data_IF_518828780151
#
_entry.id   IF_518828780151
#
_cell.length_a   1.000
_cell.length_b   1.000
_cell.length_c   1.000
_cell.angle_alpha   90.00
_cell.angle_beta   90.00
_cell.angle_gamma   90.00
#
_symmetry.space_group_name_H-M   'P 1'
#
loop_
_entity.id
_entity.type
_entity.pdbx_description
1 polymer ?
#
# COMPACT_ATOMS: atom_id res chain seq x y z
N UNK A 1 19.99 -6.23 21.75
CA UNK A 1 19.87 -7.40 20.67
C UNK A 1 20.74 -6.65 19.28
N UNK A 2 21.83 -7.64 18.74
CA UNK A 2 22.16 -7.50 17.54
C UNK A 2 21.53 -6.61 16.28
N UNK A 3 22.29 -5.45 16.45
CA UNK A 3 22.18 -4.89 15.08
C UNK A 3 22.32 -5.43 13.76
N UNK A 4 20.93 -5.97 13.20
CA UNK A 4 21.00 -6.77 11.55
C UNK A 4 22.28 -6.19 11.04
N UNK A 5 23.36 -6.33 9.91
CA UNK A 5 23.75 -6.34 9.40
C UNK A 5 23.40 -6.09 8.04
N UNK A 6 22.32 -4.94 7.44
CA UNK A 6 21.45 -4.79 6.84
C UNK A 6 22.43 -5.11 5.21
N UNK A 7 23.74 -4.22 5.19
CA UNK A 7 24.71 -3.92 3.94
C UNK A 7 25.41 -5.76 4.11
N UNK A 8 25.48 -6.42 4.60
CA UNK A 8 25.90 -7.36 4.68
C UNK A 8 24.73 -8.71 3.75
N UNK A 9 23.63 -8.39 4.81
CA UNK A 9 22.07 -9.13 3.83
C UNK A 9 22.39 -8.57 2.99
N UNK A 10 21.95 -7.82 1.82
CA UNK A 10 22.36 -6.98 1.15
C UNK A 10 23.02 -7.65 -0.65
N UNK A 11 24.08 -8.33 0.02
CA UNK A 11 25.23 -8.74 -0.09
C UNK A 11 24.66 -10.41 -0.19
N UNK A 12 24.31 -11.01 0.30
CA UNK A 12 23.51 -12.58 0.36
C UNK A 12 22.85 -12.59 -1.51
N UNK A 13 22.83 -14.05 -1.23
CA UNK A 13 22.26 -14.60 -3.10
C UNK A 13 20.80 -14.68 -2.81
N UNK A 14 20.18 -13.86 -2.18
CA UNK A 14 18.39 -13.78 -2.22
C UNK A 14 18.40 -12.75 -2.76
N UNK A 15 19.20 -11.67 -2.58
CA UNK A 15 19.31 -10.25 -2.83
C UNK A 15 20.32 -9.71 -4.65
N UNK A 16 20.52 -11.14 -5.06
CA UNK A 16 21.48 -11.19 -5.92
C UNK A 16 20.58 -10.37 -7.62
N UNK A 17 19.15 -9.93 -7.33
CA UNK A 17 18.87 -9.24 -8.24
C UNK A 17 18.89 -8.00 -8.22
N UNK A 18 19.60 -7.14 -7.17
CA UNK A 18 20.33 -6.23 -6.79
C UNK A 18 21.15 -5.59 -7.95
N UNK A 19 22.00 -6.70 -8.71
CA UNK A 19 23.46 -6.98 -9.11
C UNK A 19 23.15 -7.30 -10.50
N UNK A 20 22.34 -8.08 -10.75
CA UNK A 20 21.89 -8.89 -11.60
C UNK A 20 21.01 -8.39 -12.72
N UNK A 21 20.01 -7.97 -11.81
CA UNK A 21 18.76 -7.13 -12.97
C UNK A 21 18.99 -6.52 -13.76
N UNK A 22 18.83 -6.24 -14.90
CA UNK A 22 19.06 -5.05 -16.16
C UNK A 22 18.88 -3.78 -15.81
N UNK A 23 17.44 -3.71 -15.13
CA UNK A 23 16.78 -2.39 -14.29
C UNK A 23 17.34 -1.63 -13.13
N UNK A 24 18.05 -2.46 -12.93
CA UNK A 24 18.33 -2.15 -11.64
C UNK A 24 20.15 -1.81 -11.31
N UNK A 25 21.56 -2.65 -10.91
CA UNK A 25 22.49 -2.72 -11.37
C UNK A 25 23.01 -1.43 -10.63
N UNK A 26 24.09 -0.94 -11.40
CA UNK A 26 24.81 0.55 -11.31
C UNK A 26 23.70 1.88 -11.33
N UNK A 27 22.21 1.37 -11.92
CA UNK A 27 21.49 2.50 -11.86
C UNK A 27 20.16 2.58 -10.67
N UNK A 28 20.21 2.34 -9.30
CA UNK A 28 20.15 2.69 -8.35
C UNK A 28 20.81 3.92 -7.57
N UNK A 29 19.79 4.57 -7.20
CA UNK A 29 20.52 6.00 -6.74
C UNK A 29 20.26 5.78 -5.28
N UNK A 30 19.41 5.29 -5.00
CA UNK A 30 18.52 4.89 -3.69
C UNK A 30 18.31 3.95 -2.65
N UNK A 31 18.45 3.01 -2.34
CA UNK A 31 18.25 2.21 -1.38
C UNK A 31 18.38 2.08 -0.25
N UNK A 32 16.88 1.83 0.90
CA UNK A 32 16.80 2.14 2.25
C UNK A 32 15.83 0.89 2.66
N UNK A 33 16.49 1.09 4.34
CA UNK A 33 15.25 -0.04 4.58
C UNK A 33 14.00 0.86 4.47
N UNK A 34 12.35 -0.16 4.78
CA UNK A 34 11.29 -0.05 5.03
C UNK A 34 10.75 -0.09 5.80
N UNK A 35 9.50 0.18 5.94
CA UNK A 35 8.77 -0.78 7.33
C UNK A 35 9.07 -0.72 8.89
N UNK A 36 8.72 -1.46 9.41
CA UNK A 36 8.94 -1.36 10.73
C UNK A 36 10.47 -1.39 11.04
N UNK A 37 11.83 -1.71 10.55
CA UNK A 37 13.24 -1.47 10.62
C UNK A 37 13.45 0.27 10.07
N UNK A 38 12.40 0.88 9.36
CA UNK A 38 12.43 1.98 8.47
C UNK A 38 11.78 2.97 10.05
N UNK A 39 10.72 2.98 10.65
CA UNK A 39 9.89 3.36 11.81
C UNK A 39 10.74 3.49 12.90
N UNK A 40 11.78 2.35 13.53
CA UNK A 40 12.30 2.02 14.74
C UNK A 40 11.50 1.07 15.82
N UNK A 41 10.17 0.66 14.81
CA UNK A 41 8.78 0.03 15.68
C UNK A 41 8.87 -1.65 15.14
N UNK A 42 10.21 -1.96 15.13
CA UNK A 42 10.95 -3.37 14.24
C UNK A 42 10.54 -4.56 15.86
N UNK A 43 9.93 -5.72 15.65
CA UNK A 43 10.13 -6.49 16.39
C UNK A 43 10.63 -8.10 16.30
N UNK A 44 11.01 -8.80 16.85
CA UNK A 44 11.77 -10.08 16.90
C UNK A 44 11.58 -10.89 15.13
N UNK A 45 10.26 -10.93 15.26
CA UNK A 45 9.64 -11.41 13.77
C UNK A 45 9.28 -10.37 12.92
N UNK A 46 9.77 -9.50 12.92
CA UNK A 46 9.36 -8.43 11.56
C UNK A 46 10.62 -8.61 10.58
N UNK A 47 9.61 -8.64 9.37
CA UNK A 47 9.97 -8.63 8.04
C UNK A 47 11.19 -7.67 8.16
N UNK A 48 12.15 -7.64 6.55
CA UNK A 48 12.85 -6.45 6.15
C UNK A 48 12.54 -6.45 5.17
N UNK A 49 11.95 -5.04 5.09
CA UNK A 49 11.43 -4.21 3.92
C UNK A 49 12.64 -3.34 3.20
N UNK A 50 12.99 -3.93 1.63
CA UNK A 50 13.67 -2.56 1.10
C UNK A 50 12.84 -1.66 0.12
N UNK A 51 13.10 -0.26 -0.07
CA UNK A 51 12.75 0.21 -0.96
C UNK A 51 13.57 1.48 -1.77
N UNK A 52 13.42 1.35 -2.92
CA UNK A 52 14.51 1.88 -3.28
C UNK A 52 13.97 2.79 -4.87
N UNK A 53 14.97 3.55 -5.34
CA UNK A 53 14.57 3.90 -6.42
C UNK A 53 15.90 3.95 -7.40
N UNK A 54 15.45 3.77 -8.97
CA UNK A 54 16.47 2.99 -10.01
C UNK A 54 16.40 4.06 -10.97
N UNK A 55 17.04 4.78 -11.70
CA UNK A 55 17.12 5.45 -12.65
C UNK A 55 16.60 4.67 -14.07
N UNK A 56 15.54 4.82 -15.22
CA UNK A 56 14.63 4.91 -16.34
C UNK A 56 15.87 4.91 -17.21
N UNK A 57 15.80 3.19 -17.90
CA UNK A 57 16.94 3.06 -19.01
C UNK A 57 16.52 4.54 -20.29
N UNK A 58 17.31 4.50 -21.02
CA UNK A 58 17.54 5.02 -22.23
C UNK A 58 15.89 5.04 -22.93
N UNK A 59 16.06 3.81 -23.22
CA UNK A 59 14.30 3.53 -23.80
C UNK A 59 13.29 3.46 -23.26
N UNK A 60 13.05 3.59 -21.93
CA UNK A 60 11.95 4.20 -20.83
C UNK A 60 11.86 5.64 -21.72
N UNK A 61 13.30 6.37 -21.51
CA UNK A 61 13.05 7.98 -21.95
C UNK A 61 12.25 8.22 -23.04
N UNK A 62 12.72 8.17 -24.52
CA UNK A 62 13.06 8.38 -25.65
C UNK A 62 12.82 6.70 -26.43
N UNK A 63 12.67 5.72 -26.21
CA UNK A 63 12.32 4.61 -26.68
C UNK A 63 11.16 4.45 -26.69
N UNK A 64 10.08 2.97 -27.08
CA UNK A 64 9.26 2.48 -26.71
C UNK A 64 9.18 1.81 -25.44
N UNK A 65 9.65 1.75 -24.58
CA UNK A 65 9.89 0.77 -23.60
C UNK A 65 9.34 1.32 -22.53
N UNK A 66 8.67 0.94 -21.35
CA UNK A 66 7.93 1.67 -20.27
C UNK A 66 8.59 0.60 -19.25
N UNK A 67 8.82 1.60 -17.88
CA UNK A 67 9.13 0.43 -16.33
C UNK A 67 8.40 1.46 -15.27
N UNK A 68 7.90 0.89 -14.42
CA UNK A 68 7.42 1.01 -13.21
C UNK A 68 8.55 1.38 -11.93
N UNK A 69 8.95 -0.34 -11.86
CA UNK A 69 9.38 -0.61 -10.85
C UNK A 69 9.15 -2.30 -11.13
N UNK A 70 10.60 -2.23 -9.92
CA UNK A 70 10.74 -3.64 -9.88
C UNK A 70 10.08 -4.16 -8.68
N UNK A 71 9.68 -5.59 -8.41
CA UNK A 71 8.93 -5.99 -7.09
C UNK A 71 9.54 -7.54 -6.94
N UNK A 72 10.06 -7.61 -5.57
CA UNK A 72 10.89 -8.99 -5.38
C UNK A 72 9.74 -9.58 -4.16
N UNK A 73 8.85 -10.53 -4.09
CA UNK A 73 7.75 -11.02 -2.96
C UNK A 73 8.76 -11.57 -1.92
N UNK A 74 9.90 -12.11 -2.60
CA UNK A 74 10.37 -13.18 -1.61
C UNK A 74 11.05 -12.30 -0.08
N UNK A 75 11.76 -11.34 -0.73
CA UNK A 75 12.38 -10.00 -0.10
C UNK A 75 11.56 -8.53 0.32
N UNK A 76 10.58 -8.43 -0.13
CA UNK A 76 9.65 -7.74 0.33
C UNK A 76 10.67 -6.12 -0.31
N UNK A 77 11.05 -6.23 -1.13
CA UNK A 77 11.58 -5.57 -2.01
C UNK A 77 11.31 -4.90 -3.19
N UNK A 78 11.00 -3.34 -2.96
CA UNK A 78 10.67 -2.34 -3.92
C UNK A 78 11.04 -1.55 -4.84
N UNK A 79 11.58 -1.61 -5.83
CA UNK A 79 12.56 -0.23 -6.26
C UNK A 79 11.52 0.07 -7.37
N UNK A 80 11.15 1.60 -7.54
CA UNK A 80 10.46 2.33 -8.17
C UNK A 80 12.02 3.20 -9.44
N UNK A 81 11.01 2.91 -10.75
CA UNK A 81 11.77 3.97 -11.79
C UNK A 81 11.84 5.54 -11.28
N UNK A 82 12.79 6.23 -11.31
CA UNK A 82 12.68 7.76 -11.12
C UNK A 82 11.66 8.74 -11.64
N UNK A 83 11.08 8.75 -12.30
CA UNK A 83 9.87 9.43 -13.22
C UNK A 83 8.69 8.87 -12.89
N UNK A 84 8.58 7.45 -12.07
CA UNK A 84 7.14 6.39 -11.26
C UNK A 84 7.50 7.37 -10.30
N UNK A 85 8.47 7.35 -9.15
CA UNK A 85 9.09 8.04 -7.93
C UNK A 85 7.91 9.31 -7.80
N UNK A 86 8.75 10.35 -9.11
CA UNK A 86 8.45 11.39 -8.97
C UNK A 86 7.04 11.76 -9.00
N UNK A 87 5.86 10.96 -9.74
CA UNK A 87 4.86 11.11 -9.76
C UNK A 87 3.80 10.64 -8.56
N UNK A 88 4.87 9.78 -7.48
CA UNK A 88 4.37 9.58 -6.77
C UNK A 88 4.51 10.65 -5.56
N UNK A 89 5.66 11.19 -5.45
CA UNK A 89 6.00 12.03 -4.31
C UNK A 89 5.26 12.80 -4.79
N UNK A 90 4.56 13.89 -6.20
CA UNK A 90 4.09 15.04 -6.36
C UNK A 90 2.63 14.74 -5.81
N UNK A 91 2.20 13.61 -5.77
CA UNK A 91 0.83 13.38 -4.76
C UNK A 91 0.96 13.34 -3.08
N UNK A 92 2.23 13.25 -2.82
CA UNK A 92 2.50 12.86 -1.56
C UNK A 92 2.39 11.74 -1.10
N UNK A 93 2.46 11.00 -1.87
CA UNK A 93 2.00 9.47 -1.82
C UNK A 93 2.72 9.06 -0.29
N UNK A 94 2.68 8.58 0.75
CA UNK A 94 2.91 8.27 2.22
C UNK A 94 3.97 6.83 1.73
N UNK A 95 3.53 6.23 1.05
CA UNK A 95 4.38 4.80 1.58
C UNK A 95 5.73 5.26 0.63
N UNK A 96 6.06 6.13 -0.72
CA UNK A 96 7.26 6.56 -0.73
C UNK A 96 7.56 7.80 -0.88
N UNK A 97 6.93 8.60 0.24
CA UNK A 97 7.59 9.70 0.94
C UNK A 97 8.43 9.55 2.18
N UNK A 98 8.42 8.02 2.49
CA UNK A 98 9.37 7.62 3.83
C UNK A 98 10.64 7.35 3.40
N UNK A 99 11.01 7.33 1.89
CA UNK A 99 11.95 7.03 1.85
C UNK A 99 12.88 8.48 1.53
N UNK A 100 12.61 8.94 1.36
CA UNK A 100 13.20 10.40 1.53
C UNK A 100 13.26 11.34 2.98
N UNK A 101 12.72 10.25 3.83
CA UNK A 101 13.30 10.73 5.47
C UNK A 101 13.48 9.89 6.48
N UNK A 102 14.26 8.81 6.19
CA UNK A 102 15.13 7.73 6.70
C UNK A 102 16.24 8.29 7.34
N UNK A 103 16.63 7.78 8.55
CA UNK A 103 17.71 8.25 9.26
C UNK A 103 19.18 7.97 7.97
N UNK A 104 20.43 8.30 8.40
CA UNK A 104 21.87 8.20 7.59
C UNK A 104 21.70 7.11 7.60
N UNK A 105 21.83 6.29 8.58
CA UNK A 105 22.40 5.21 8.64
C UNK A 105 21.62 4.17 8.29
N UNK A 106 20.13 4.50 7.58
CA UNK A 106 19.45 3.18 6.90
C UNK A 106 19.09 3.50 5.39
N UNK A 107 20.26 4.07 5.14
CA UNK A 107 20.54 4.26 3.50
C UNK A 107 21.17 3.21 3.29
N UNK A 108 21.08 2.10 2.71
CA UNK A 108 21.86 0.96 1.95
C UNK A 108 22.81 1.55 0.67
N UNK A 109 22.30 2.03 -0.22
CA UNK A 109 22.89 2.69 -1.05
C UNK A 109 22.25 4.23 -1.62
N UNK A 110 23.12 5.08 -1.22
CA UNK A 110 22.87 6.12 -1.75
C UNK A 110 24.04 7.46 -2.26
N UNK A 111 23.71 7.04 -3.83
CA UNK A 111 24.72 7.81 -4.63
C UNK A 111 25.21 9.48 -4.41
N UNK A 112 25.93 9.91 -5.18
CA UNK A 112 25.64 11.62 -5.16
C UNK A 112 24.16 11.97 -5.84
N UNK A 113 23.27 11.47 -7.02
CA UNK A 113 22.01 11.55 -7.27
C UNK A 113 21.39 11.31 -6.36
N UNK A 114 21.06 10.11 -5.22
CA UNK A 114 20.41 10.09 -4.64
C UNK A 114 20.26 11.17 -3.47
N UNK A 115 21.93 11.59 -2.92
CA UNK A 115 21.63 12.41 -2.36
C UNK A 115 21.00 13.97 -2.93
N UNK A 116 21.80 14.67 -4.24
CA UNK A 116 21.30 15.43 -4.87
C UNK A 116 19.46 15.38 -4.68
N UNK A 117 18.55 14.29 -4.91
CA UNK A 117 16.85 13.85 -4.70
C UNK A 117 16.96 14.50 -3.40
N UNK A 118 17.76 13.76 -2.27
CA UNK A 118 16.84 14.16 -0.81
C UNK A 118 17.37 15.54 -0.35
N UNK A 119 18.22 16.34 -1.14
CA UNK A 119 18.68 17.34 -1.06
C UNK A 119 17.20 18.55 -1.60
N UNK A 120 16.66 18.04 -2.38
CA UNK A 120 15.47 18.25 -3.43
C UNK A 120 13.93 18.21 -2.98
N UNK A 121 13.93 17.37 -1.69
CA UNK A 121 12.70 16.65 -1.11
C UNK A 121 11.56 18.02 -0.97
N UNK A 122 12.14 18.73 -0.94
CA UNK A 122 11.09 20.09 -0.52
C UNK A 122 10.38 20.11 -1.94
N UNK A 123 10.78 20.22 -3.24
CA UNK A 123 10.18 20.06 -4.59
C UNK A 123 8.79 19.41 -4.30
N UNK A 124 8.72 18.71 -3.51
CA UNK A 124 7.53 17.71 -3.93
C UNK A 124 6.39 17.46 -3.03
N UNK A 125 6.52 18.75 -1.99
CA UNK A 125 5.99 19.04 -0.97
C UNK A 125 4.86 19.73 -0.90
N UNK A 126 3.91 19.51 -0.92
CA UNK A 126 2.49 20.32 -1.16
C UNK A 126 1.27 19.89 -0.12
N UNK A 127 -0.10 21.18 -0.12
CA UNK A 127 -1.01 20.68 0.71
C UNK A 127 -1.75 19.45 0.43
N UNK A 128 -1.41 18.83 -0.79
CA UNK A 128 -2.08 18.03 -1.35
C UNK A 128 -1.71 16.51 -0.17
N UNK A 129 -0.48 16.86 0.54
CA UNK A 129 0.08 16.11 1.86
C UNK A 129 -1.83 15.58 2.68
N UNK A 130 -2.54 17.07 2.71
CA UNK A 130 -3.38 16.62 3.83
C UNK A 130 -4.55 15.73 3.42
N UNK A 131 -4.65 15.38 1.70
CA UNK A 131 -5.97 14.94 1.24
C UNK A 131 -4.94 13.37 1.43
N UNK A 132 -4.29 13.15 1.03
CA UNK A 132 -3.13 11.86 0.74
C UNK A 132 -2.82 10.75 1.69
N UNK A 133 -2.67 11.76 2.74
CA UNK A 133 -1.82 10.75 4.39
C UNK A 133 -3.73 10.71 4.91
N UNK A 134 -4.64 11.65 4.60
CA UNK A 134 -6.12 11.90 5.34
C UNK A 134 -6.90 10.49 4.53
N UNK A 135 -6.12 10.69 3.51
CA UNK A 135 -6.99 9.41 2.45
C UNK A 135 -6.41 7.84 3.11
N UNK A 136 -4.90 8.05 3.28
CA UNK A 136 -4.86 6.54 3.92
C UNK A 136 -5.15 6.08 5.06
N UNK A 137 -5.02 7.45 6.50
CA UNK A 137 -5.53 7.08 7.63
C UNK A 137 -6.95 6.71 7.55
N UNK A 138 -7.72 7.36 6.78
CA UNK A 138 -8.97 6.52 7.02
C UNK A 138 -9.46 5.63 6.22
N UNK A 139 -8.35 4.84 5.56
CA UNK A 139 -8.98 3.21 4.93
C UNK A 139 -7.79 2.74 6.08
N UNK A 140 -6.95 2.94 6.73
CA UNK A 140 -6.44 2.08 8.33
C UNK A 140 -7.54 2.38 9.20
N UNK A 141 -8.09 3.59 9.81
CA UNK A 141 -9.38 3.41 10.39
C UNK A 141 -10.44 2.11 10.07
N UNK A 142 -11.17 2.87 8.64
CA UNK A 142 -11.97 1.72 8.49
C UNK A 142 -11.77 -0.18 8.46
N UNK A 143 -10.30 -0.13 7.97
CA UNK A 143 -9.54 -1.76 8.15
C UNK A 143 -9.78 -1.84 9.76
N UNK A 144 -9.09 -1.13 10.86
CA UNK A 144 -9.23 -1.47 12.06
C UNK A 144 -10.55 -1.31 12.58
N UNK A 145 -11.80 -0.59 12.28
CA UNK A 145 -13.22 -1.00 12.91
C UNK A 145 -14.08 -2.66 11.99
N UNK A 146 -13.32 -2.56 10.48
CA UNK A 146 -13.72 -3.86 10.25
C UNK A 146 -13.36 -4.69 10.61
N UNK A 147 -12.31 -4.94 10.98
CA UNK A 147 -11.82 -6.48 11.57
C UNK A 147 -11.93 -6.32 13.12
N UNK A 148 -12.78 -5.11 13.93
CA UNK A 148 -13.10 -5.51 15.29
C UNK A 148 -14.20 -6.05 15.14
N UNK A 149 -15.25 -5.23 14.19
CA UNK A 149 -16.45 -5.57 14.13
C UNK A 149 -16.50 -7.37 13.39
N UNK A 150 -15.99 -7.37 12.54
CA UNK A 150 -15.95 -8.95 11.90
C UNK A 150 -15.34 -10.02 13.09
N UNK A 151 -14.86 -9.83 14.25
CA UNK A 151 -14.31 -10.73 15.05
C UNK A 151 -15.43 -10.67 16.24
N UNK A 152 -16.33 -9.45 16.46
CA UNK A 152 -17.40 -9.91 16.56
C UNK A 152 -18.59 -10.52 16.42
N UNK A 153 -18.51 -11.27 15.23
CA UNK A 153 -19.49 -12.03 14.65
C UNK A 153 -18.72 -13.76 14.36
N UNK A 154 -19.23 -14.54 15.10
CA UNK A 154 -18.78 -16.27 15.01
C UNK A 154 -18.95 -16.40 13.55
N UNK A 155 -17.60 -17.27 13.31
CA UNK A 155 -17.70 -17.55 11.60
C UNK A 155 -18.91 -17.96 11.15
N UNK A 156 -19.29 -18.91 12.14
CA UNK A 156 -20.77 -19.83 11.39
C UNK A 156 -21.84 -18.61 10.68
N UNK A 157 -22.08 -17.78 11.69
CA UNK A 157 -22.92 -16.64 11.61
C UNK A 157 -22.56 -15.59 10.55
N UNK A 158 -21.34 -15.52 10.19
CA UNK A 158 -20.62 -14.78 9.07
C UNK A 158 -20.88 -15.66 7.44
N UNK A 159 -20.92 -17.21 7.87
CA UNK A 159 -21.18 -17.78 6.78
C UNK A 159 -22.55 -18.05 6.65
N UNK A 160 -23.58 -17.57 7.00
CA UNK A 160 -24.69 -17.57 7.22
C UNK A 160 -25.41 -16.35 6.29
N UNK A 161 -24.33 -15.26 6.92
CA UNK A 161 -24.68 -14.13 6.33
C UNK A 161 -24.33 -13.85 4.88
N UNK A 162 -23.15 -14.16 4.20
CA UNK A 162 -22.87 -14.52 2.69
C UNK A 162 -23.84 -15.55 1.83
N UNK A 163 -24.22 -16.57 2.54
CA UNK A 163 -25.08 -17.30 2.34
C UNK A 163 -26.49 -16.55 1.60
N UNK A 164 -26.88 -15.92 2.82
CA UNK A 164 -28.47 -15.43 2.47
C UNK A 164 -28.00 -14.17 2.05
N UNK A 165 -26.86 -13.67 1.55
CA UNK A 165 -26.93 -11.88 0.76
C UNK A 165 -26.41 -12.78 -0.73
N UNK A 166 -25.80 -14.00 -0.84
CA UNK A 166 -25.65 -14.33 -2.41
C UNK A 166 -27.40 -15.20 -2.75
N UNK A 167 -28.03 -15.89 -1.84
CA UNK A 167 -29.61 -16.31 -1.83
C UNK A 167 -30.52 -15.13 -2.38
N UNK A 168 -30.22 -13.96 -1.55
CA UNK A 168 -30.65 -12.63 -2.17
C UNK A 168 -30.78 -11.98 -3.90
N UNK A 169 -29.22 -12.16 -3.51
CA UNK A 169 -28.86 -11.82 -4.72
C UNK A 169 -29.35 -12.52 -6.34
N UNK A 170 -29.13 -13.94 -6.12
CA UNK A 170 -29.70 -15.11 -6.99
C UNK A 170 -31.38 -14.52 -7.10
N UNK A 171 -32.07 -14.59 -5.78
CA UNK A 171 -33.48 -14.04 -6.46
C UNK A 171 -33.69 -12.91 -6.87
N UNK A 172 -32.94 -11.88 -6.97
CA UNK A 172 -32.81 -10.52 -7.43
C UNK A 172 -32.28 -10.87 -9.00
N UNK A 173 -31.83 -11.73 -9.09
CA UNK A 173 -31.38 -11.80 -10.40
C UNK A 173 -32.30 -12.61 -11.32
N UNK A 174 -32.63 -13.59 -10.76
CA UNK A 174 -33.86 -14.41 -11.28
C UNK A 174 -35.27 -13.44 -11.63
N UNK A 175 -35.88 -12.05 -10.31
CA UNK A 175 -36.89 -11.94 -10.63
C UNK A 175 -36.34 -10.66 -11.93
N UNK A 176 -34.93 -10.57 -12.18
CA UNK A 176 -34.25 -9.33 -12.90
C UNK A 176 -34.36 -10.12 -14.56
N UNK A 177 -33.85 -11.38 -14.56
CA UNK A 177 -33.33 -11.87 -15.65
C UNK A 177 -34.21 -13.48 -15.81
N UNK A 178 -34.64 -13.97 -15.05
CA UNK A 178 -35.56 -15.41 -15.06
C UNK A 178 -36.29 -15.56 -16.48
N UNK A 179 -37.32 -14.47 -16.85
CA UNK A 179 -38.15 -14.92 -17.62
C UNK A 179 -38.01 -13.95 -18.49
N UNK A 180 -37.50 -14.10 -19.86
CA UNK A 180 -38.07 -13.02 -20.95
C UNK A 180 -38.39 -14.02 -22.19
N UNK A 181 -39.29 -13.33 -23.13
CA UNK A 181 -39.49 -13.77 -24.52
C UNK A 181 -38.78 -14.53 -25.49
N UNK A 182 -37.14 -14.55 -24.73
CA UNK A 182 -36.08 -14.54 -25.51
C UNK A 182 -35.29 -15.72 -24.83
N UNK A 183 -35.69 -16.64 -23.68
CA UNK A 183 -34.87 -16.80 -22.98
C UNK A 183 -34.93 -17.14 -21.09
N UNK A 184 -34.32 -18.41 -20.91
CA UNK A 184 -34.53 -18.61 -19.05
C UNK A 184 -32.94 -18.70 -18.52
N UNK A 185 -32.80 -18.08 -17.76
CA UNK A 185 -31.76 -18.22 -16.74
C UNK A 185 -32.35 -18.69 -15.28
N UNK A 186 -31.56 -19.60 -14.31
CA UNK A 186 -31.86 -19.80 -13.10
C UNK A 186 -30.21 -20.02 -12.64
N UNK A 187 -29.96 -19.58 -11.08
CA UNK A 187 -28.97 -19.53 -10.66
C UNK A 187 -28.83 -20.32 -9.21
N UNK A 188 -28.63 -21.71 -8.56
CA UNK A 188 -28.78 -21.94 -7.72
C UNK A 188 -28.05 -22.62 -7.06
N UNK A 189 -27.92 -23.06 -5.60
CA UNK A 189 -26.87 -23.71 -5.18
C UNK A 189 -27.66 -25.37 -5.07
N UNK A 190 -26.45 -25.98 -5.55
CA UNK A 190 -26.81 -27.13 -5.50
C UNK A 190 -25.72 -27.90 -4.70
N UNK A 191 -25.38 -29.52 -4.49
CA UNK A 191 -24.49 -30.14 -3.88
C UNK A 191 -23.67 -30.20 -5.14
N UNK A 192 -22.05 -29.85 -4.89
CA UNK A 192 -20.46 -29.51 -5.52
C UNK A 192 -20.44 -31.08 -6.36
N UNK A 193 -20.00 -31.17 -7.60
CA UNK A 193 -19.61 -31.98 -8.40
C UNK A 193 -18.08 -32.55 -7.98
N UNK A 194 -17.72 -31.17 -7.79
CA UNK A 194 -15.90 -30.62 -7.49
C UNK A 194 -15.88 -31.44 -5.64
N UNK A 195 -15.18 -32.16 -5.59
CA UNK A 195 -14.91 -33.37 -4.28
C UNK A 195 -14.29 -32.13 -3.22
N UNK A 196 -13.93 -31.60 -3.44
CA UNK A 196 -13.55 -30.34 -2.51
C UNK A 196 -14.68 -29.60 -2.20
N UNK A 197 -15.42 -29.10 -2.55
CA UNK A 197 -16.77 -28.76 -2.53
C UNK A 197 -17.93 -29.44 -1.49
N UNK A 198 -18.58 -28.72 -0.68
CA UNK A 198 -19.85 -29.34 -0.10
C UNK A 198 -21.30 -28.85 -1.09
N UNK A 199 -21.23 -27.65 -1.43
CA UNK A 199 -22.20 -26.83 -2.00
C UNK A 199 -21.50 -26.02 -3.42
N UNK A 200 -21.56 -25.81 -4.75
CA UNK A 200 -21.78 -25.23 -5.04
C UNK A 200 -23.26 -24.34 -6.03
N UNK A 201 -22.72 -23.45 -6.66
CA UNK A 201 -23.56 -22.55 -7.68
C UNK A 201 -23.54 -22.97 -9.02
N UNK A 202 -24.87 -23.54 -9.77
CA UNK A 202 -25.11 -23.87 -10.87
C UNK A 202 -26.00 -22.77 -11.41
N UNK A 203 -25.94 -23.15 -12.97
CA UNK A 203 -26.67 -22.22 -13.68
C UNK A 203 -26.81 -23.22 -15.19
N UNK A 204 -28.71 -23.01 -14.86
CA UNK A 204 -29.13 -23.54 -15.94
C UNK A 204 -29.70 -22.20 -16.70
N UNK A 205 -29.16 -22.26 -18.15
CA UNK A 205 -29.73 -21.10 -19.30
C UNK A 205 -29.88 -21.75 -20.55
N UNK A 206 -30.63 -21.32 -21.45
CA UNK A 206 -30.86 -21.09 -22.46
C UNK A 206 -31.27 -19.87 -22.96
N UNK A 207 -31.02 -19.39 -23.99
CA UNK A 207 -31.27 -17.92 -24.91
C UNK A 207 -30.84 -18.34 -26.24
N UNK A 208 -32.06 -17.28 -26.67
CA UNK A 208 -31.74 -17.03 -28.12
C UNK A 208 -32.10 -15.77 -28.40
N UNK A 209 -31.41 -15.15 -29.63
CA UNK A 209 -31.27 -13.76 -29.80
C UNK A 209 -31.69 -12.33 -29.07
N UNK A 210 -30.23 -12.83 -28.12
CA UNK A 210 -30.09 -11.79 -27.04
C UNK A 210 -29.18 -10.17 -27.17
N UNK A 211 -29.76 -8.97 -26.59
CA UNK A 211 -28.80 -7.66 -27.00
C UNK A 211 -27.63 -7.93 -26.28
N UNK A 212 -26.17 -8.13 -26.91
CA UNK A 212 -24.72 -7.87 -26.17
C UNK A 212 -24.82 -7.33 -24.81
N UNK A 213 -25.59 -5.68 -24.81
CA UNK A 213 -24.85 -5.35 -23.94
C UNK A 213 -26.29 -6.26 -22.50
N UNK A 214 -27.09 -6.34 -22.63
CA UNK A 214 -28.09 -7.09 -21.42
C UNK A 214 -27.14 -8.42 -21.18
N UNK A 215 -26.53 -9.17 -21.78
CA UNK A 215 -25.62 -10.19 -21.64
C UNK A 215 -24.65 -9.53 -20.50
N UNK A 216 -23.91 -8.34 -21.23
CA UNK A 216 -22.47 -7.95 -20.69
C UNK A 216 -23.14 -7.99 -18.89
N UNK A 217 -24.20 -7.00 -18.70
CA UNK A 217 -24.97 -6.53 -17.57
C UNK A 217 -24.86 -7.79 -17.02
N UNK A 218 -25.68 -9.27 -17.21
CA UNK A 218 -25.73 -10.23 -16.31
C UNK A 218 -24.24 -10.88 -15.95
N UNK A 219 -23.77 -10.77 -16.85
CA UNK A 219 -22.09 -11.28 -16.68
C UNK A 219 -21.48 -10.46 -15.46
N UNK A 220 -22.08 -9.47 -15.46
CA UNK A 220 -21.30 -8.28 -14.23
C UNK A 220 -21.75 -8.47 -12.93
N UNK A 221 -23.35 -9.26 -12.96
CA UNK A 221 -24.06 -9.85 -11.62
C UNK A 221 -23.54 -10.75 -10.96
N UNK A 222 -23.23 -11.90 -12.10
CA UNK A 222 -22.74 -13.59 -11.99
C UNK A 222 -21.75 -13.37 -11.14
N UNK A 223 -20.72 -12.56 -11.81
CA UNK A 223 -19.15 -12.17 -11.26
C UNK A 223 -19.53 -12.01 -9.92
N UNK A 224 -20.30 -10.74 -9.28
CA UNK A 224 -20.36 -10.16 -8.33
C UNK A 224 -20.41 -11.36 -7.25
N UNK A 225 -21.90 -12.21 -7.59
CA UNK A 225 -22.09 -13.32 -6.73
C UNK A 225 -21.19 -14.45 -6.71
N UNK A 226 -20.38 -14.91 -7.63
CA UNK A 226 -19.02 -15.98 -7.14
C UNK A 226 -18.76 -15.32 -6.81
N UNK A 227 -18.16 -13.90 -6.34
CA UNK A 227 -17.06 -13.47 -6.03
C UNK A 227 -17.40 -13.49 -4.53
N UNK A 228 -18.23 -13.57 -4.23
CA UNK A 228 -19.21 -13.48 -2.77
C UNK A 228 -19.37 -14.60 -2.34
N UNK A 229 -19.34 -15.44 -2.99
CA UNK A 229 -20.00 -17.04 -2.59
C UNK A 229 -18.32 -17.52 -2.54
N UNK A 230 -17.37 -17.43 -3.19
CA UNK A 230 -16.01 -17.73 -2.75
C UNK A 230 -15.40 -16.88 -1.74
N UNK A 231 -16.46 -16.59 -0.89
CA UNK A 231 -15.65 -16.11 0.66
C UNK A 231 -16.34 -17.02 1.45
N UNK A 232 -17.29 -18.02 1.42
CA UNK A 232 -17.56 -19.01 1.98
C UNK A 232 -16.15 -19.79 2.32
N UNK A 233 -16.08 -20.46 3.35
CA UNK A 233 -15.18 -21.52 3.78
C UNK A 233 -13.92 -21.01 3.37
N UNK A 234 -13.15 -19.98 2.52
CA UNK A 234 -12.48 -19.36 3.31
C UNK A 234 -12.31 -18.66 4.71
N UNK A 235 -11.48 -19.33 5.35
CA UNK A 235 -10.73 -18.84 6.74
C UNK A 235 -9.88 -17.58 6.34
N UNK A 236 -10.80 -16.20 6.60
CA UNK A 236 -9.84 -15.60 6.08
C UNK A 236 -9.51 -15.28 7.46
N UNK A 237 -7.69 -15.58 7.52
CA UNK A 237 -7.32 -15.44 9.12
C UNK A 237 -7.88 -14.23 9.89
N UNK A 238 -8.31 -14.63 11.31
CA UNK A 238 -8.25 -13.87 12.31
C UNK A 238 -7.16 -12.88 12.24
N UNK A 239 -7.02 -11.63 11.98
CA UNK A 239 -6.10 -10.67 12.58
C UNK A 239 -5.29 -10.96 13.42
N UNK A 240 -4.38 -11.41 13.87
CA UNK A 240 -3.80 -11.65 15.36
C UNK A 240 -3.73 -10.05 15.51
N UNK A 241 -3.31 -10.59 16.95
CA UNK A 241 -3.41 -8.97 17.64
C UNK A 241 -2.23 -8.29 17.31
N UNK A 242 -1.12 -9.03 16.85
CA UNK A 242 -0.18 -8.21 16.19
C UNK A 242 -0.19 -7.68 14.89
N UNK A 243 -0.98 -8.11 14.04
CA UNK A 243 -1.54 -7.03 13.07
C UNK A 243 -2.10 -5.89 12.93
N UNK A 244 -3.48 -5.94 14.06
CA UNK A 244 -4.59 -5.18 14.61
C UNK A 244 -3.24 -3.58 14.98
N UNK A 245 -2.50 -4.41 16.26
CA UNK A 245 -1.72 -3.47 16.59
C UNK A 245 -0.48 -2.54 15.80
N UNK A 246 -0.31 -3.49 14.78
CA UNK A 246 0.85 -2.97 13.23
C UNK A 246 -0.01 -1.52 12.80
N UNK A 247 -1.40 -2.02 12.30
CA UNK A 247 -2.07 -0.90 11.59
C UNK A 247 -2.72 0.41 12.60
N UNK A 248 -2.77 0.16 14.00
CA UNK A 248 -3.20 1.00 14.63
C UNK A 248 -2.01 1.74 14.87
N UNK A 249 -0.45 1.23 15.05
CA UNK A 249 0.66 2.30 14.92
C UNK A 249 0.44 3.31 14.23
N UNK A 250 0.47 2.23 12.57
CA UNK A 250 0.78 3.13 11.07
C UNK A 250 -0.15 4.24 10.99
N UNK A 251 -1.78 3.84 11.58
CA UNK A 251 -2.94 4.61 11.18
C UNK A 251 -2.29 6.23 12.14
N UNK A 252 -1.56 6.08 13.31
CA UNK A 252 -0.94 7.37 14.25
C UNK A 252 0.05 7.94 13.76
N UNK A 253 1.08 7.13 12.68
CA UNK A 253 1.89 7.15 12.46
C UNK A 253 1.81 8.33 10.87
N UNK A 254 0.75 7.85 10.45
CA UNK A 254 0.39 8.60 9.15
C UNK A 254 0.20 9.86 9.65
N UNK A 255 -0.86 10.16 10.76
CA UNK A 255 -0.98 11.64 11.28
C UNK A 255 -0.03 12.12 11.29
N UNK A 256 0.85 11.72 12.27
CA UNK A 256 2.31 12.68 12.76
C UNK A 256 3.17 12.76 11.40
N UNK A 257 3.23 11.85 10.29
CA UNK A 257 4.05 12.56 9.57
C UNK A 257 3.11 13.35 8.65
N UNK A 258 1.88 13.95 8.46
CA UNK A 258 1.14 14.55 7.68
C UNK A 258 1.58 15.92 8.32
N UNK A 259 1.23 15.97 9.41
CA UNK A 259 1.73 17.00 10.70
C UNK A 259 3.31 17.72 10.69
N UNK A 260 3.82 16.66 10.33
CA UNK A 260 5.50 17.64 10.11
C UNK A 260 5.49 17.68 8.73
N UNK A 261 5.03 17.36 7.64
CA UNK A 261 4.94 17.75 6.56
C UNK A 261 4.29 19.19 6.18
N UNK A 262 3.34 19.35 6.64
CA UNK A 262 2.38 20.47 6.44
C UNK A 262 3.13 21.72 7.47
N UNK A 263 3.15 21.15 8.60
CA UNK A 263 3.75 22.02 9.57
C UNK A 263 5.14 23.11 9.14
N UNK A 264 6.27 22.07 9.26
CA UNK A 264 7.28 22.04 9.02
C UNK A 264 8.11 22.24 7.43
N UNK A 265 7.53 21.45 6.86
CA UNK A 265 7.66 20.80 5.66
C UNK A 265 8.94 19.29 5.31
N UNK A 266 8.73 19.13 6.20
CA UNK A 266 9.75 17.90 6.80
C UNK A 266 9.22 16.51 6.82
N UNK A 267 10.22 15.83 6.41
CA UNK A 267 9.56 14.37 6.10
C UNK A 267 10.50 13.46 6.93
N UNK A 268 9.83 12.88 8.06
CA UNK A 268 10.59 12.32 8.98
C UNK A 268 9.59 10.53 9.41
N UNK A 269 10.66 9.99 8.97
CA UNK A 269 10.29 8.17 8.71
C UNK A 269 10.30 7.83 10.18
N UNK A 270 11.41 7.53 10.93
CA UNK A 270 11.83 7.16 11.96
C UNK A 270 11.72 8.39 13.40
N UNK A 271 10.49 8.12 14.01
CA UNK A 271 10.05 9.43 14.62
C UNK A 271 10.81 9.23 16.11
N UNK A 272 11.68 9.39 16.10
CA UNK A 272 12.28 9.03 17.67
C UNK A 272 11.51 9.33 19.01
N UNK A 273 11.17 11.18 18.92
CA UNK A 273 10.20 11.53 19.75
C UNK A 273 9.22 11.06 20.32
N UNK A 274 8.20 10.46 19.21
CA UNK A 274 7.24 10.05 19.36
C UNK A 274 6.96 8.29 19.56
N UNK A 275 8.25 7.65 19.39
CA UNK A 275 8.83 6.84 19.23
C UNK A 275 8.49 4.99 20.61
N UNK A 276 8.71 6.06 21.76
CA UNK A 276 8.14 4.92 22.67
C UNK A 276 6.15 5.00 22.80
N UNK A 277 5.90 5.92 22.21
CA UNK A 277 3.93 5.99 21.79
C UNK A 277 4.01 4.83 20.44
N UNK A 278 4.48 4.81 19.87
CA UNK A 278 4.26 4.20 18.47
C UNK A 278 4.60 2.50 18.84
N UNK A 279 5.74 2.31 19.57
CA UNK A 279 6.34 0.89 20.54
C UNK A 279 4.88 0.36 21.61
N UNK A 280 3.99 1.75 22.38
CA UNK A 280 3.08 1.28 23.11
C UNK A 280 2.11 0.39 22.03
N UNK A 281 1.90 1.37 21.15
CA UNK A 281 0.88 0.65 20.08
C UNK A 281 0.83 -0.54 19.87
N UNK A 282 2.38 -0.42 19.25
CA UNK A 282 2.34 -1.70 18.46
C UNK A 282 2.72 -2.74 19.27
N UNK A 283 2.87 -2.69 20.84
CA UNK A 283 3.17 -3.48 21.41
C UNK A 283 1.45 -4.06 22.11
N UNK A 284 0.21 -3.71 21.44
CA UNK A 284 -1.03 -4.04 21.89
C UNK A 284 -1.07 -3.29 23.60
N UNK A 285 -0.47 -2.10 24.16
CA UNK A 285 -0.50 -1.39 25.27
C UNK A 285 -2.12 -0.71 25.50
N UNK A 286 -2.88 -0.36 24.39
CA UNK A 286 -3.82 0.03 24.22
C UNK A 286 -4.72 -0.70 23.95
N UNK A 287 -4.80 -2.15 23.58
CA UNK A 287 -5.74 -3.22 23.20
C UNK A 287 -6.32 -3.85 24.37
N UNK A 288 -7.58 -3.63 23.92
CA UNK A 288 -8.58 -4.93 25.53
C UNK A 288 -8.53 -6.21 24.61
N UNK A 289 -8.98 -7.16 25.92
CA UNK A 289 -9.08 -8.38 25.92
C UNK A 289 -9.98 -8.90 24.67
N UNK A 290 -11.20 -7.77 24.21
CA UNK A 290 -11.95 -7.88 23.17
C UNK A 290 -11.25 -7.27 21.80
N UNK A 291 -10.08 -7.23 21.86
CA UNK A 291 -9.46 -6.41 20.45
C UNK A 291 -9.79 -5.55 20.42
N UNK A 292 -10.60 -4.29 21.04
CA UNK A 292 -10.97 -2.95 21.06
C UNK A 292 -9.86 -2.50 21.72
N UNK A 293 -9.86 -1.33 21.28
CA UNK A 293 -8.82 -0.19 22.12
C UNK A 293 -9.38 0.58 23.13
N UNK A 294 -8.69 1.28 24.05
CA UNK A 294 -9.18 2.08 24.54
C UNK A 294 -9.21 3.53 24.29
N UNK A 295 -10.51 4.26 25.53
CA UNK A 295 -10.64 5.59 25.16
C UNK A 295 -9.28 6.20 24.67
N UNK A 296 -8.07 6.58 25.84
CA UNK A 296 -7.02 7.04 25.63
C UNK A 296 -6.57 6.99 24.17
N UNK A 297 -6.58 5.36 23.24
CA UNK A 297 -5.80 5.89 21.80
C UNK A 297 -6.64 6.25 21.16
N UNK A 298 -8.11 6.44 21.24
CA UNK A 298 -9.36 7.17 20.31
C UNK A 298 -8.83 8.54 20.63
N UNK A 299 -8.51 9.28 21.88
CA UNK A 299 -8.31 10.19 22.28
C UNK A 299 -6.98 11.09 21.86
N UNK A 300 -5.78 9.61 21.52
CA UNK A 300 -4.80 10.04 20.66
C UNK A 300 -4.83 10.67 19.25
N UNK A 301 -5.95 9.43 18.39
CA UNK A 301 -6.45 9.85 17.62
C UNK A 301 -6.96 10.81 17.07
N UNK A 302 -8.21 11.43 17.78
CA UNK A 302 -8.83 12.69 17.86
C UNK A 302 -7.57 13.46 17.48
N UNK A 303 -6.83 14.15 18.52
CA UNK A 303 -5.80 15.15 18.74
C UNK A 303 -4.86 15.02 17.28
N UNK A 304 -4.43 14.12 17.22
CA UNK A 304 -3.36 13.82 15.63
C UNK A 304 -4.72 14.63 14.58
N UNK A 305 -5.66 14.00 14.78
CA UNK A 305 -7.19 14.24 13.17
C UNK A 305 -7.16 15.82 13.63
N UNK A 306 -7.55 16.67 14.57
CA UNK A 306 -7.35 17.81 14.95
C UNK A 306 -6.46 18.75 14.74
N UNK A 307 -5.17 17.83 15.12
CA UNK A 307 -3.94 19.04 14.48
C UNK A 307 -3.69 18.91 13.03
N UNK A 308 -3.68 17.85 12.73
CA UNK A 308 -3.51 17.68 10.85
C UNK A 308 -4.58 18.38 9.95
N UNK A 309 -6.02 18.57 10.84
CA UNK A 309 -6.79 19.89 9.77
C UNK A 309 -6.49 21.29 10.22
N UNK A 310 -6.20 21.19 11.58
CA UNK A 310 -5.41 22.68 12.08
C UNK A 310 -4.16 22.74 10.98
N UNK A 311 -3.10 21.94 10.84
CA UNK A 311 -1.97 22.15 10.25
C UNK A 311 -2.70 22.47 8.70
N UNK A 312 -3.29 21.57 8.13
CA UNK A 312 -3.49 22.07 6.76
C UNK A 312 -4.59 23.23 6.00
N UNK A 313 -4.88 23.86 7.28
CA UNK A 313 -5.27 25.45 7.05
C UNK A 313 -4.52 26.46 7.02
N UNK A 314 -3.46 26.06 8.07
CA UNK A 314 -2.22 26.93 8.54
C UNK A 314 -1.35 27.01 7.67
N UNK A 315 -0.92 25.85 6.46
CA UNK A 315 0.22 25.14 6.34
C UNK A 315 0.80 26.52 5.09
N UNK A 316 1.93 26.62 5.20
CA UNK A 316 2.70 27.58 4.72
C UNK A 316 3.32 26.99 3.12
N UNK A 317 3.22 25.55 2.95
CA UNK A 317 2.93 25.02 1.47
C UNK A 317 2.40 25.51 0.38
N UNK A 318 2.70 25.41 -0.50
CA UNK A 318 1.90 25.49 -1.62
C UNK A 318 0.84 24.41 -1.52
N UNK A 319 -0.25 24.73 -2.90
CA UNK A 319 -1.28 24.25 -3.34
C UNK A 319 -0.88 22.90 -3.65
N UNK A 320 -0.11 23.59 -5.22
CA UNK A 320 0.71 22.28 -5.44
C UNK A 320 1.63 22.49 -5.82
N UNK A 321 2.69 21.45 -6.44
CA UNK A 321 4.28 21.47 -6.34
C UNK A 321 4.69 22.80 -7.39
N UNK A 322 5.71 22.93 -7.34
CA UNK A 322 6.06 24.31 -8.31
C UNK A 322 6.57 23.34 -9.22
N UNK A 323 5.76 23.07 -10.53
CA UNK A 323 6.34 22.20 -11.62
C UNK A 323 7.69 22.60 -12.96
N UNK A 324 7.53 23.99 -12.84
CA UNK A 324 8.48 24.46 -13.64
C UNK A 324 10.38 23.84 -12.96
N UNK A 325 10.76 23.92 -11.53
CA UNK A 325 11.20 23.46 -10.95
C UNK A 325 11.58 21.95 -11.06
N UNK A 326 10.10 21.14 -10.50
CA UNK A 326 10.48 19.88 -10.73
C UNK A 326 10.63 19.41 -12.24
N UNK A 327 10.11 19.95 -13.07
CA UNK A 327 10.96 19.61 -14.20
C UNK A 327 12.28 19.35 -14.65
N UNK A 328 12.70 20.77 -14.58
CA UNK A 328 14.33 21.26 -14.64
C UNK A 328 15.11 20.23 -13.62
N UNK A 329 14.81 19.66 -12.63
CA UNK A 329 15.12 18.44 -12.00
C UNK A 329 14.97 17.24 -12.50
N UNK A 330 13.45 16.69 -12.82
CA UNK A 330 14.09 15.74 -13.70
C UNK A 330 14.45 15.79 -14.80
N UNK A 331 14.47 16.68 -15.77
CA UNK A 331 15.78 16.73 -16.82
C UNK A 331 16.68 16.72 -17.16
N UNK A 332 17.30 16.75 -15.76
CA UNK A 332 18.44 17.43 -15.03
C UNK A 332 18.84 15.61 -14.74
N UNK A 333 17.68 15.04 -14.01
CA UNK A 333 18.49 13.38 -13.61
C UNK A 333 18.21 12.66 -14.89
N UNK A 334 16.84 12.85 -15.32
CA UNK A 334 17.05 12.02 -16.82
C UNK A 334 18.54 12.08 -17.56
N UNK A 335 19.20 13.51 -18.06
CA UNK A 335 20.20 13.42 -18.86
C UNK A 335 21.07 13.12 -18.33
N UNK A 336 20.94 13.05 -16.63
CA UNK A 336 22.47 11.97 -16.06
C UNK A 336 22.28 10.25 -16.62
N UNK A 337 20.94 10.24 -16.37
CA UNK A 337 20.67 8.79 -16.79
C UNK A 337 20.77 8.46 -18.15
N UNK A 338 20.85 9.53 -19.35
CA UNK A 338 21.17 8.54 -20.39
C UNK A 338 23.20 8.99 -20.59
N UNK A 339 23.02 9.98 -20.76
CA UNK A 339 24.86 10.27 -20.70
C UNK A 339 25.71 9.09 -19.67
N UNK A 340 25.09 8.62 -18.48
CA UNK A 340 25.82 7.66 -17.96
C UNK A 340 26.20 8.29 -16.86
N UNK A 341 26.35 9.89 -16.55
CA UNK A 341 27.02 10.75 -15.39
C UNK A 341 26.69 9.88 -14.07
N UNK A 342 25.43 8.91 -14.13
CA UNK A 342 24.89 8.46 -12.35
C UNK A 342 26.21 7.51 -12.34
N UNK A 343 27.68 7.22 -13.27
CA UNK A 343 28.60 6.22 -12.69
C UNK A 343 29.49 6.65 -11.85
N UNK A 344 29.74 8.07 -12.14
CA UNK A 344 30.62 8.84 -11.61
C UNK A 344 30.74 8.48 -10.03
N UNK A 345 31.31 8.14 -9.20
CA UNK A 345 31.31 7.88 -7.68
C UNK A 345 30.53 7.11 -7.02
N UNK A 346 29.95 6.49 -7.98
CA UNK A 346 28.96 4.80 -7.22
C UNK A 346 29.90 3.81 -7.17
N UNK A 347 30.32 3.53 -5.61
CA UNK A 347 31.23 2.79 -5.13
C UNK A 347 30.20 1.53 -4.83
N UNK A 348 29.06 1.32 -4.71
CA UNK A 348 28.25 0.39 -4.21
C UNK A 348 28.37 -1.12 -4.86
N UNK A 349 29.44 -0.97 -5.78
CA UNK A 349 29.47 -2.22 -6.77
C UNK A 349 31.03 -2.81 -6.05
#
# INVERSE_FOLDING_TARGET
MSMKDFKALMNTGQYDFLRKEERLGKRIILLGLGGSYAYGTFQENSDIDFRGITLNMTSDLLGLTEFEQYEDDKTDTVIYSFNKMVKLLLECNPNTCEILGLEEEQYLIKTKLGQELLDQKGLFLSKRAAKSFGGYAGAQLRRLQNAIARDAVPQREREKHILNSVRNALEDFERRYGDFDRGSIRLYIDKAENPELETEIFVDAEYRHMPLRDYENMWAVMHNVVRDYDKIGKRNRKKDDNHLNKHAMHLIRLFMMAVDILEKGEINTCRRQELDLLRKIRSGGFQREDKTFTPEFYDILEAYEKRMEKASRESLLPDNPDMEKVEAFVEYVNRKAIEGGYLEGNTWY
#
